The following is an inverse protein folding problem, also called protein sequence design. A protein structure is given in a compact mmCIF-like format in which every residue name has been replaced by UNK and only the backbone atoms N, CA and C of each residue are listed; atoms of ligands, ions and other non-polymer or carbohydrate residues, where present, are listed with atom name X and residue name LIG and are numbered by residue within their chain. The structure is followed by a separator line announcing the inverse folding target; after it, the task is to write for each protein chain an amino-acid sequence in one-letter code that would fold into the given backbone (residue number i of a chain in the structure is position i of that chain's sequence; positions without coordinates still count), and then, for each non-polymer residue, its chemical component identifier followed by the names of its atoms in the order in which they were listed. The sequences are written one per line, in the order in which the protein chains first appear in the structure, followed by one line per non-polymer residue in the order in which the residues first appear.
data_IF_130012513343
#
_entry.id   IF_130012513343
#
_cell.length_a   1.000
_cell.length_b   1.000
_cell.length_c   1.000
_cell.angle_alpha   90.00
_cell.angle_beta   90.00
_cell.angle_gamma   90.00
#
_symmetry.space_group_name_H-M   'P 1'
#
loop_
_entity.id
_entity.type
_entity.pdbx_description
1 polymer ?
#
# COMPACT_ATOMS: atom_id res chain seq x y z
N UNK A 1 -2.64 -11.62 -9.92
CA UNK A 1 -3.07 -10.81 -11.25
C UNK A 1 -3.05 -11.46 -12.43
N UNK A 2 -1.58 -11.90 -12.82
CA UNK A 2 -2.17 -12.85 -14.11
C UNK A 2 -2.69 -13.85 -14.61
N UNK A 3 -2.30 -14.62 -13.45
CA UNK A 3 -3.03 -15.97 -13.17
C UNK A 3 -4.62 -16.27 -13.30
N UNK A 4 -5.32 -14.87 -12.21
CA UNK A 4 -6.53 -14.33 -12.24
C UNK A 4 -7.17 -13.98 -13.63
N UNK A 5 -6.69 -13.35 -14.52
CA UNK A 5 -6.80 -12.81 -15.67
C UNK A 5 -6.58 -13.83 -16.69
N UNK A 6 -5.99 -14.95 -16.56
CA UNK A 6 -5.82 -15.93 -17.90
C UNK A 6 -7.32 -16.46 -17.39
N UNK A 7 -7.86 -17.36 -16.17
CA UNK A 7 -9.03 -18.29 -15.88
C UNK A 7 -9.72 -17.25 -16.21
N UNK A 8 -10.25 -15.83 -16.31
CA UNK A 8 -11.10 -15.73 -16.53
C UNK A 8 -11.57 -15.55 -18.25
N UNK A 9 -10.17 -15.26 -19.06
CA UNK A 9 -9.86 -15.43 -20.27
C UNK A 9 -10.45 -16.55 -21.12
N UNK A 10 -10.45 -17.74 -20.30
CA UNK A 10 -10.62 -19.48 -20.17
C UNK A 10 -12.56 -19.71 -19.87
N UNK A 11 -12.97 -18.39 -19.37
CA UNK A 11 -14.65 -18.57 -18.79
C UNK A 11 -14.77 -19.38 -17.43
N UNK A 12 -13.52 -19.11 -16.47
CA UNK A 12 -13.54 -19.64 -15.40
C UNK A 12 -14.05 -18.41 -13.94
N UNK A 13 -14.48 -18.66 -13.62
CA UNK A 13 -14.39 -17.05 -12.96
C UNK A 13 -13.38 -16.89 -11.98
N UNK A 14 -12.46 -16.34 -11.18
CA UNK A 14 -11.29 -16.13 -10.59
C UNK A 14 -11.55 -14.92 -10.21
N UNK A 15 -10.49 -15.03 -8.91
CA UNK A 15 -11.09 -13.64 -7.93
C UNK A 15 -9.43 -13.50 -7.85
N UNK A 16 -8.61 -12.15 -7.99
CA UNK A 16 -7.26 -12.00 -7.44
C UNK A 16 -7.52 -11.19 -5.98
N UNK A 17 -6.66 -11.38 -5.52
CA UNK A 17 -6.97 -11.08 -3.86
C UNK A 17 -5.45 -10.34 -3.68
N UNK A 18 -5.68 -8.91 -2.57
CA UNK A 18 -4.38 -8.05 -2.98
C UNK A 18 -5.16 -7.50 -1.85
N UNK A 19 -3.66 -7.21 -0.89
CA UNK A 19 -3.64 -6.05 0.11
C UNK A 19 -4.07 -4.76 -0.18
N UNK A 20 -4.21 -3.81 0.41
CA UNK A 20 -4.63 -2.19 0.05
C UNK A 20 -3.44 -1.75 -0.32
N UNK A 21 -1.92 -2.32 -0.08
CA UNK A 21 -0.94 -1.69 -0.58
C UNK A 21 -0.57 -1.79 -1.84
N UNK A 22 -0.89 -2.98 -2.27
CA UNK A 22 -0.94 -3.31 -3.78
C UNK A 22 -1.74 -3.20 -4.77
N UNK A 23 -3.02 -2.10 -4.54
CA UNK A 23 -3.86 -1.84 -5.79
C UNK A 23 -3.46 -1.47 -6.57
N UNK A 24 -2.43 0.01 -6.59
CA UNK A 24 -1.99 0.52 -7.62
C UNK A 24 -1.17 -0.77 -8.27
N UNK A 25 -0.17 -1.56 -8.18
CA UNK A 25 0.38 -2.49 -9.27
C UNK A 25 -0.69 -3.56 -9.59
N UNK A 26 -1.29 -3.74 -8.76
CA UNK A 26 -2.55 -4.67 -9.40
C UNK A 26 -3.56 -4.29 -10.67
N UNK A 27 -3.71 -3.34 -10.40
CA UNK A 27 -4.51 -2.53 -11.36
C UNK A 27 -3.52 -2.34 -12.38
N UNK A 28 -1.98 -1.61 -12.45
CA UNK A 28 -1.08 -1.34 -13.80
C UNK A 28 -0.77 -2.94 -14.29
N UNK A 29 -0.95 -3.70 -13.44
CA UNK A 29 -0.66 -5.15 -14.40
C UNK A 29 -2.10 -5.82 -14.80
N UNK A 30 -3.02 -5.55 -14.81
CA UNK A 30 -4.09 -5.72 -15.13
C UNK A 30 -4.36 -5.04 -16.48
N UNK A 31 -4.13 -3.62 -16.46
CA UNK A 31 -4.06 -2.76 -17.51
C UNK A 31 -3.21 -3.31 -18.32
N UNK A 32 -1.53 -3.75 -18.41
CA UNK A 32 -0.61 -4.41 -19.09
C UNK A 32 -0.90 -5.52 -19.96
N UNK A 33 -1.88 -6.28 -18.99
CA UNK A 33 -2.83 -7.69 -19.53
C UNK A 33 -3.63 -7.64 -20.23
N UNK A 34 -4.10 -6.24 -20.97
CA UNK A 34 -5.23 -6.00 -21.62
C UNK A 34 -6.40 -5.91 -21.02
N UNK A 35 -6.56 -6.14 -19.77
CA UNK A 35 -8.03 -6.31 -18.51
C UNK A 35 -8.39 -5.00 -17.40
N UNK A 36 -8.08 -3.54 -17.99
CA UNK A 36 -7.93 -2.24 -17.07
C UNK A 36 -9.56 -2.49 -16.44
N UNK A 37 -10.43 -3.29 -16.43
CA UNK A 37 -11.43 -4.03 -16.13
C UNK A 37 -11.81 -4.79 -15.26
N UNK A 38 -10.14 -5.71 -15.02
CA UNK A 38 -10.17 -6.77 -14.03
C UNK A 38 -9.71 -6.08 -12.41
N UNK A 39 -10.63 -6.28 -12.22
CA UNK A 39 -10.39 -5.24 -10.61
C UNK A 39 -10.48 -6.92 -9.61
N UNK A 40 -8.73 -6.89 -8.97
CA UNK A 40 -8.96 -7.32 -7.86
C UNK A 40 -10.12 -7.28 -6.41
N UNK A 41 -9.79 -8.58 -5.73
CA UNK A 41 -10.75 -8.03 -4.23
C UNK A 41 -9.64 -7.50 -3.45
N UNK A 42 -9.91 -6.29 -2.51
CA UNK A 42 -8.94 -5.78 -1.94
C UNK A 42 -9.36 -6.44 -0.07
N UNK A 43 -8.51 -6.77 0.37
CA UNK A 43 -7.83 -6.86 1.88
C UNK A 43 -7.18 -5.81 2.72
N UNK A 44 -7.37 -5.50 4.24
CA UNK A 44 -6.49 -5.11 4.66
C UNK A 44 -5.15 -5.16 4.68
N UNK A 45 -4.49 -4.43 4.58
CA UNK A 45 -2.79 -4.41 5.03
C UNK A 45 -2.41 -4.36 6.45
N UNK A 46 -1.40 -4.52 7.40
CA UNK A 46 -0.39 -6.04 6.48
C UNK A 46 -1.26 -7.58 6.71
N UNK A 47 -0.99 -8.51 6.21
CA UNK A 47 -1.36 -9.41 6.65
C UNK A 47 -0.02 -10.31 7.02
N UNK A 48 1.35 -10.24 7.12
CA UNK A 48 2.15 -10.60 8.00
C UNK A 48 2.20 -10.26 9.54
N UNK A 49 2.61 -11.07 10.35
CA UNK A 49 2.47 -11.39 11.75
C UNK A 49 0.76 -11.49 12.44
N UNK A 50 -0.42 -11.28 11.69
CA UNK A 50 -1.22 -11.75 12.56
C UNK A 50 -1.31 -13.62 13.01
N UNK A 51 -1.63 -13.27 13.45
CA UNK A 51 -2.15 -15.04 14.41
C UNK A 51 -3.36 -15.56 13.31
N UNK A 52 -3.13 -16.98 13.33
CA UNK A 52 -4.20 -17.99 12.07
C UNK A 52 -5.59 -17.21 12.49
N UNK A 53 -6.19 -17.21 13.68
CA UNK A 53 -7.52 -16.84 13.77
C UNK A 53 -7.99 -15.48 13.22
N UNK A 54 -6.81 -14.58 13.76
CA UNK A 54 -6.89 -12.73 12.93
C UNK A 54 -6.86 -12.73 11.29
N UNK A 55 -6.03 -13.61 10.45
CA UNK A 55 -6.00 -13.75 9.22
C UNK A 55 -7.57 -14.76 8.89
N UNK A 56 -8.09 -15.51 9.70
CA UNK A 56 -9.74 -15.85 9.54
C UNK A 56 -10.82 -14.76 9.44
N UNK A 57 -10.30 -14.01 10.37
CA UNK A 57 -11.26 -12.80 10.87
C UNK A 57 -10.73 -11.83 9.66
N UNK A 58 -9.99 -11.47 9.18
CA UNK A 58 -10.01 -10.71 8.21
C UNK A 58 -10.19 -11.60 6.79
N UNK A 59 -10.14 -12.85 6.47
CA UNK A 59 -10.87 -13.63 5.39
C UNK A 59 -12.02 -12.99 5.29
N UNK A 60 -12.85 -13.41 6.57
CA UNK A 60 -13.93 -13.63 6.53
C UNK A 60 -14.76 -12.23 6.20
N UNK A 61 -13.87 -10.83 6.55
CA UNK A 61 -14.54 -9.67 6.25
C UNK A 61 -14.57 -9.44 4.21
N UNK A 62 -13.35 -10.59 3.56
CA UNK A 62 -14.16 -10.24 2.31
C UNK A 62 -14.86 -11.17 1.68
N UNK A 63 -15.17 -12.23 2.31
CA UNK A 63 -15.76 -13.57 1.38
C UNK A 63 -17.07 -13.06 0.90
N UNK A 64 -17.74 -12.38 1.42
CA UNK A 64 -19.01 -12.15 0.84
C UNK A 64 -18.83 -11.70 -0.22
N UNK A 65 -18.26 -10.76 -0.43
CA UNK A 65 -17.42 -10.54 -1.58
C UNK A 65 -17.16 -11.13 -3.00
N UNK A 66 -16.26 -12.18 -2.50
CA UNK A 66 -15.84 -13.36 -2.80
C UNK A 66 -17.10 -14.38 -3.77
N UNK A 67 -17.32 -15.02 -3.06
CA UNK A 67 -18.75 -15.74 -3.12
C UNK A 67 -20.07 -14.84 -4.33
N UNK A 68 -20.39 -13.84 -4.04
CA UNK A 68 -20.83 -13.12 -5.10
C UNK A 68 -20.26 -12.79 -6.23
N UNK A 69 -19.32 -13.12 -6.56
CA UNK A 69 -18.40 -12.67 -7.78
C UNK A 69 -18.46 -14.12 -8.51
N UNK A 70 -17.79 -15.17 -7.50
CA UNK A 70 -17.62 -16.14 -8.13
C UNK A 70 -19.12 -17.13 -8.53
N UNK A 71 -19.96 -16.46 -7.69
CA UNK A 71 -21.35 -16.75 -8.24
C UNK A 71 -22.29 -16.24 -9.36
N UNK A 72 -21.72 -15.04 -10.02
CA UNK A 72 -22.21 -14.58 -10.98
C UNK A 72 -22.99 -13.55 -10.37
N UNK A 73 -23.34 -13.29 -9.01
CA UNK A 73 -24.44 -12.07 -8.50
C UNK A 73 -24.10 -11.08 -9.17
N UNK A 74 -25.44 -10.04 -9.03
CA UNK A 74 -24.85 -8.55 -9.34
C UNK A 74 -23.83 -8.00 -8.05
N UNK A 75 -22.78 -8.34 -7.77
CA UNK A 75 -21.99 -7.30 -7.07
C UNK A 75 -22.09 -5.88 -7.36
N UNK A 76 -23.56 -5.26 -6.51
CA UNK A 76 -23.52 -3.76 -5.94
C UNK A 76 -21.75 -3.56 -5.68
N UNK A 77 -20.86 -2.74 -6.95
CA UNK A 77 -19.66 -2.62 -6.56
C UNK A 77 -18.78 -2.71 -4.78
N UNK A 78 -18.04 -3.75 -4.60
CA UNK A 78 -18.31 -3.76 -3.57
C UNK A 78 -17.49 -2.28 -2.66
N UNK A 79 -18.42 -2.17 -1.75
CA UNK A 79 -18.43 -1.01 -0.78
C UNK A 79 -17.39 -1.87 0.18
N UNK A 80 -16.32 -2.54 -0.54
CA UNK A 80 -14.82 -1.77 0.37
C UNK A 80 -14.88 -0.66 -0.31
N UNK A 81 -15.03 0.70 0.27
CA UNK A 81 -14.54 1.34 0.64
C UNK A 81 -13.12 0.92 1.20
N UNK A 82 -12.14 1.80 0.47
CA UNK A 82 -11.00 1.49 1.27
C UNK A 82 -10.89 1.68 2.85
N UNK A 83 -10.85 1.01 3.55
CA UNK A 83 -11.39 1.11 5.06
C UNK A 83 -10.64 2.67 5.27
N UNK A 84 -11.92 3.40 5.18
CA UNK A 84 -11.68 5.30 4.82
C UNK A 84 -10.33 5.35 5.23
N UNK A 85 -9.40 5.71 4.40
CA UNK A 85 -8.26 5.92 4.72
C UNK A 85 -8.33 7.02 5.51
N UNK A 86 -8.17 6.76 7.29
CA UNK A 86 -8.34 7.60 8.11
C UNK A 86 -7.98 8.83 7.39
N UNK A 87 -9.04 10.37 7.52
CA UNK A 87 -8.20 11.14 7.09
C UNK A 87 -6.99 11.96 7.36
N UNK A 88 -6.44 11.08 8.44
CA UNK A 88 -4.92 11.34 8.37
C UNK A 88 -4.15 10.53 7.47
N UNK A 89 -4.37 9.56 7.81
CA UNK A 89 -3.83 8.40 6.07
C UNK A 89 -3.49 9.08 4.95
N UNK A 90 -4.87 9.78 4.18
CA UNK A 90 -5.09 10.36 3.29
C UNK A 90 -4.38 11.56 3.09
N UNK A 91 -4.51 12.32 3.96
CA UNK A 91 -3.64 13.86 4.32
C UNK A 91 -2.09 13.47 4.68
N UNK A 92 -1.45 12.77 4.85
CA UNK A 92 -0.19 11.75 5.36
C UNK A 92 0.19 11.51 3.86
N UNK A 93 -0.17 10.81 3.23
CA UNK A 93 -0.13 10.09 2.08
C UNK A 93 -0.14 11.17 0.67
N UNK A 94 -1.04 12.26 0.91
CA UNK A 94 -1.05 13.38 -0.10
C UNK A 94 0.73 14.04 0.41
N UNK A 95 1.00 14.80 1.23
CA UNK A 95 1.99 15.22 2.09
C UNK A 95 2.94 14.79 1.50
N UNK A 96 3.26 13.35 1.73
CA UNK A 96 4.59 12.25 1.18
C UNK A 96 4.86 12.17 -0.46
N UNK A 97 3.71 12.55 -0.72
CA UNK A 97 3.46 12.76 -2.85
C UNK A 97 4.02 13.48 -3.22
N UNK A 98 4.26 14.87 -2.61
CA UNK A 98 5.08 16.25 -2.58
C UNK A 98 6.38 15.62 -2.40
N UNK A 99 6.56 15.05 -1.37
CA UNK A 99 7.87 15.06 -0.95
C UNK A 99 8.86 13.98 -2.01
N UNK A 100 8.20 12.98 -2.32
CA UNK A 100 7.83 11.52 -3.67
C UNK A 100 8.94 12.56 -4.87
N UNK A 101 8.11 13.82 -4.83
CA UNK A 101 8.71 14.53 -6.27
C UNK A 101 10.58 14.44 -6.56
N UNK A 102 10.79 15.30 -5.23
CA UNK A 102 12.31 15.63 -5.15
C UNK A 102 13.13 14.25 -4.93
N UNK A 103 12.55 13.36 -3.99
CA UNK A 103 13.10 11.96 -3.98
C UNK A 103 13.74 11.32 -5.19
N UNK A 104 12.21 11.35 -6.30
CA UNK A 104 12.80 10.18 -7.59
C UNK A 104 13.40 10.83 -8.49
N UNK A 105 13.74 11.93 -8.39
CA UNK A 105 15.15 12.73 -8.73
C UNK A 105 16.70 11.92 -8.11
N UNK A 106 16.69 11.36 -7.10
CA UNK A 106 17.89 11.22 -6.79
C UNK A 106 17.77 9.63 -6.95
N UNK A 107 16.53 8.97 -7.30
CA UNK A 107 16.19 7.42 -7.86
C UNK A 107 15.62 7.00 -6.47
N UNK A 108 15.43 7.55 -5.47
CA UNK A 108 14.85 6.99 -3.70
C UNK A 108 13.38 7.21 -3.85
N UNK A 109 12.49 6.19 -3.39
CA UNK A 109 10.93 6.44 -2.90
C UNK A 109 10.72 6.27 -1.62
N UNK A 110 9.67 6.85 -1.01
CA UNK A 110 9.33 7.05 0.33
C UNK A 110 7.69 6.24 0.20
N UNK A 111 7.51 5.07 1.01
CA UNK A 111 6.61 4.05 1.13
C UNK A 111 6.01 4.51 2.85
N UNK A 112 4.57 4.70 2.73
CA UNK A 112 3.91 4.79 3.93
C UNK A 112 3.70 3.72 4.66
N UNK A 113 4.44 2.90 5.81
CA UNK A 113 3.76 1.49 6.07
C UNK A 113 2.76 1.37 7.05
N UNK A 114 2.95 2.67 8.02
CA UNK A 114 1.62 2.53 8.95
C UNK A 114 1.55 3.90 8.79
N UNK A 115 -0.35 4.63 9.34
CA UNK A 115 -0.41 5.77 9.58
C UNK A 115 -1.45 5.78 10.37
N UNK A 116 -1.08 6.56 11.54
CA UNK A 116 -2.23 6.27 12.85
C UNK A 116 -2.62 7.65 13.15
N UNK A 117 -3.67 7.85 14.15
CA UNK A 117 -4.26 9.25 15.21
C UNK A 117 -3.19 9.67 15.38
N UNK A 118 -2.07 8.65 16.07
CA UNK A 118 -0.98 9.18 16.99
C UNK A 118 0.55 9.08 16.30
N UNK A 119 0.75 8.03 15.41
CA UNK A 119 1.99 7.27 15.42
C UNK A 119 1.73 7.03 13.58
N UNK A 120 2.98 7.43 12.69
CA UNK A 120 3.08 7.25 11.54
C UNK A 120 4.88 6.84 11.16
N UNK A 121 4.63 5.35 10.41
CA UNK A 121 5.96 4.98 9.74
C UNK A 121 6.07 5.19 8.77
N UNK A 122 7.15 5.08 8.12
CA UNK A 122 7.44 5.91 6.50
C UNK A 122 8.63 5.57 6.58
N UNK A 123 8.86 4.44 4.76
CA UNK A 123 10.24 3.23 4.47
C UNK A 123 10.47 4.26 3.77
N UNK A 124 12.31 4.51 3.40
CA UNK A 124 12.81 4.45 2.57
C UNK A 124 13.25 3.47 1.50
N UNK A 125 12.50 3.50 -0.09
CA UNK A 125 12.72 2.60 -1.19
C UNK A 125 13.85 3.20 -1.37
N UNK A 126 14.53 1.81 -1.83
CA UNK A 126 16.17 2.01 -2.43
C UNK A 126 16.19 0.70 -3.61
N UNK A 127 16.80 1.16 -4.83
CA UNK A 127 16.71 0.20 -5.98
C UNK A 127 18.19 0.02 -6.17
N UNK A 128 18.89 -0.96 -6.96
CA UNK A 128 20.42 -1.51 -7.24
C UNK A 128 20.47 0.05 -7.96
N UNK A 129 19.58 1.25 -8.28
CA UNK A 129 19.67 2.27 -9.47
C UNK A 129 19.88 3.15 -8.58
N UNK A 130 19.63 3.60 -7.32
CA UNK A 130 19.47 4.62 -6.52
C UNK A 130 20.96 5.39 -6.51
N UNK A 131 20.89 6.20 -6.55
CA UNK A 131 22.69 7.11 -5.85
C UNK A 131 22.27 7.20 -4.43
N UNK A 132 23.41 6.14 -3.99
CA UNK A 132 23.32 6.72 -2.20
C UNK A 132 23.95 7.64 -1.93
N UNK A 133 24.49 8.21 -2.27
CA UNK A 133 25.58 9.19 -2.46
C UNK A 133 24.68 10.51 -2.58
N UNK A 134 23.81 10.85 -3.49
CA UNK A 134 22.69 11.94 -3.35
C UNK A 134 21.87 11.96 -2.24
N UNK A 135 21.72 10.53 -1.34
CA UNK A 135 20.58 10.54 -0.63
C UNK A 135 21.09 11.40 0.50
N UNK A 136 20.49 12.28 1.05
CA UNK A 136 20.47 12.61 2.64
C UNK A 136 20.62 12.15 3.38
N UNK A 137 21.65 12.30 4.63
CA UNK A 137 21.66 11.51 5.63
C UNK A 137 20.42 11.23 6.66
N UNK A 138 19.81 9.88 7.63
CA UNK A 138 18.98 9.60 7.45
C UNK A 138 18.19 10.56 9.02
N UNK A 139 19.29 10.87 9.43
CA UNK A 139 18.74 12.06 10.59
C UNK A 139 18.28 13.66 10.28
N UNK A 140 18.58 13.88 8.48
CA UNK A 140 17.88 14.80 7.65
C UNK A 140 16.78 14.57 7.26
N UNK A 141 17.01 13.42 6.80
CA UNK A 141 15.95 12.69 6.56
C UNK A 141 14.20 12.52 7.24
N UNK A 142 15.18 11.81 8.11
CA UNK A 142 13.71 11.79 9.49
C UNK A 142 13.28 13.05 9.76
N UNK A 143 13.94 14.23 10.13
CA UNK A 143 13.33 15.21 9.75
C UNK A 143 12.49 15.95 8.82
N UNK A 144 13.15 15.82 7.47
CA UNK A 144 12.34 16.01 6.54
C UNK A 144 10.74 15.55 6.41
N UNK A 145 10.73 14.24 6.52
CA UNK A 145 9.62 13.42 6.93
C UNK A 145 8.72 13.70 8.41
N UNK A 146 9.14 13.91 9.17
CA UNK A 146 8.62 14.41 10.40
C UNK A 146 7.67 15.70 10.06
N UNK A 147 8.58 16.72 9.33
CA UNK A 147 7.86 18.26 8.98
C UNK A 147 6.86 18.06 7.96
N UNK A 148 7.26 17.09 7.03
CA UNK A 148 5.90 16.99 6.27
C UNK A 148 4.35 16.70 6.75
N UNK A 149 4.95 15.56 7.83
CA UNK A 149 3.50 14.81 8.36
C UNK A 149 3.09 15.75 9.89
N UNK A 150 4.11 16.38 10.50
CA UNK A 150 3.45 16.91 11.27
C UNK A 150 2.58 18.38 10.84
N UNK A 151 3.34 18.70 9.55
CA UNK A 151 2.32 19.51 8.47
C UNK A 151 0.94 19.60 8.18
N UNK A 152 0.79 18.12 7.67
CA UNK A 152 -0.04 17.30 7.28
C UNK A 152 -1.22 16.54 8.66
N UNK A 153 -0.67 16.45 9.66
CA UNK A 153 -1.13 16.01 10.80
C UNK A 153 -0.83 16.23 12.09
N UNK A 154 -1.31 17.56 12.30
CA UNK A 154 -0.59 17.83 13.76
C UNK A 154 -0.79 17.12 14.99
N UNK A 155 -1.35 16.74 15.02
CA UNK A 155 -1.78 15.19 16.41
C UNK A 155 -0.79 14.31 16.53
N UNK A 156 0.07 14.06 15.54
CA UNK A 156 0.73 12.50 15.34
C UNK A 156 1.71 13.38 16.53
N UNK A 157 2.03 12.07 17.71
CA UNK A 157 3.47 12.19 18.22
C UNK A 157 4.93 11.47 17.78
N UNK A 158 4.65 10.37 17.20
CA UNK A 158 5.62 9.77 16.64
C UNK A 158 5.72 9.46 15.35
N UNK A 159 6.97 9.83 14.63
CA UNK A 159 7.14 10.02 12.82
C UNK A 159 7.90 8.97 12.70
N UNK A 160 8.77 7.51 12.28
CA UNK A 160 9.64 6.72 12.94
C UNK A 160 10.04 6.43 10.75
N UNK A 161 10.91 7.05 10.73
CA UNK A 161 11.63 6.54 9.28
C UNK A 161 12.56 5.35 9.09
N UNK A 162 12.34 4.54 8.42
CA UNK A 162 12.50 3.03 8.34
C UNK A 162 13.62 3.44 6.60
N UNK A 163 15.05 3.50 7.39
CA UNK A 163 16.09 3.53 6.27
C UNK A 163 16.75 2.20 5.84
N UNK A 164 16.80 1.74 4.66
CA UNK A 164 17.86 0.47 5.01
C UNK A 164 19.16 0.33 4.64
N UNK A 165 19.32 1.68 5.09
CA UNK A 165 21.05 1.73 4.46
C UNK A 165 21.40 1.56 5.92
N UNK A 166 20.89 1.80 6.71
CA UNK A 166 20.94 2.03 8.42
C UNK A 166 20.85 0.77 9.27
N UNK A 167 20.32 -0.74 8.19
CA UNK A 167 19.79 -2.06 8.98
C UNK A 167 21.35 -2.29 9.73
N UNK A 168 21.97 -2.31 10.43
CA UNK A 168 22.87 -2.68 11.24
C UNK A 168 22.49 -4.50 10.70
N UNK A 169 23.27 -5.05 10.09
CA UNK A 169 23.52 -6.65 9.79
C UNK A 169 24.45 -6.97 10.79
N UNK A 170 23.60 -7.57 12.23
CA UNK A 170 24.71 -7.94 13.10
C UNK A 170 24.58 -9.57 13.10
#
# INVERSE_FOLDING_TARGET
MHDGIELETRGIPSVAIHTSAFLGSARAHASAFGRPDYEPVIMRHPIAGLTPDEVIARADEIMPTIVAYLLGQEIDAPSAQPAAMSDAEAAITAALSELRSGFNADGADLEVVTAGASSVTVRLIVTPETCLDCIVPKSALQHIVESAVRKAHPTVQSVELIDPREVTIQ
#
